data_IF_740818945040
#
_entry.id   IF_740818945040
#
_cell.length_a   1.000
_cell.length_b   1.000
_cell.length_c   1.000
_cell.angle_alpha   90.00
_cell.angle_beta   90.00
_cell.angle_gamma   90.00
#
_symmetry.space_group_name_H-M   'P 1'
#
loop_
_entity.id
_entity.type
_entity.pdbx_description
1 polymer ?
#
# COMPACT_ATOMS: atom_id res chain seq x y z
N UNK A 1 -38.61 11.80 43.12
CA UNK A 1 -38.86 10.87 41.99
C UNK A 1 -37.31 9.99 41.64
N UNK A 2 -37.86 8.97 41.25
CA UNK A 2 -36.43 8.16 41.17
C UNK A 2 -35.44 8.15 39.83
N UNK A 3 -34.49 8.29 40.40
CA UNK A 3 -32.82 8.42 38.77
C UNK A 3 -33.00 7.09 38.23
N UNK A 4 -33.61 7.65 37.06
CA UNK A 4 -33.57 7.25 35.64
C UNK A 4 -32.14 6.49 35.75
N UNK A 5 -31.14 5.61 36.15
CA UNK A 5 -29.86 5.55 35.63
C UNK A 5 -30.39 4.55 33.95
N UNK A 6 -29.80 4.87 33.60
CA UNK A 6 -30.09 4.23 31.63
C UNK A 6 -29.62 2.84 31.94
N UNK A 7 -30.44 2.18 31.36
CA UNK A 7 -29.92 0.03 31.16
C UNK A 7 -28.69 0.12 30.44
N UNK A 8 -27.48 0.00 30.97
CA UNK A 8 -26.29 -0.59 30.91
C UNK A 8 -26.58 -2.06 29.71
N UNK A 9 -26.35 -2.48 28.35
CA UNK A 9 -26.64 -3.66 27.80
C UNK A 9 -25.11 -4.13 27.62
N UNK A 10 -24.96 -4.83 27.89
CA UNK A 10 -23.99 -6.18 27.90
C UNK A 10 -23.96 -6.68 26.97
N UNK A 11 -23.25 -6.14 25.83
CA UNK A 11 -23.29 -7.17 24.39
C UNK A 11 -21.73 -7.93 24.62
N UNK A 12 -22.13 -9.41 24.10
CA UNK A 12 -20.78 -9.94 24.02
C UNK A 12 -20.43 -9.76 22.68
N UNK A 13 -19.25 -9.06 22.58
CA UNK A 13 -18.69 -8.81 21.16
C UNK A 13 -17.99 -10.86 20.90
N UNK A 14 -18.88 -11.17 19.71
CA UNK A 14 -19.00 -12.16 19.42
C UNK A 14 -17.09 -12.54 18.37
N UNK A 15 -16.21 -11.38 18.44
CA UNK A 15 -14.90 -11.60 18.39
C UNK A 15 -14.17 -11.81 19.12
N UNK A 16 -14.41 -11.65 20.29
CA UNK A 16 -13.86 -11.28 21.81
C UNK A 16 -13.26 -9.81 21.85
N UNK A 17 -12.39 -9.33 23.06
CA UNK A 17 -11.35 -8.38 23.06
C UNK A 17 -10.36 -9.06 22.83
N UNK A 18 -9.35 -8.89 21.28
CA UNK A 18 -8.08 -9.43 21.56
C UNK A 18 -7.37 -8.75 21.60
N UNK A 19 -6.47 -9.01 22.76
CA UNK A 19 -5.03 -8.81 23.54
C UNK A 19 -4.17 -8.09 22.40
N UNK A 20 -3.97 -6.58 22.32
CA UNK A 20 -3.26 -5.74 21.14
C UNK A 20 -1.67 -7.30 21.01
N UNK A 21 -1.56 -7.55 19.26
CA UNK A 21 -0.35 -7.96 19.56
C UNK A 21 0.58 -7.15 18.82
N UNK A 22 2.04 -7.23 19.12
CA UNK A 22 2.96 -6.79 18.60
C UNK A 22 2.77 -6.48 16.93
N UNK A 23 2.73 -5.96 16.37
CA UNK A 23 2.77 -5.81 14.76
C UNK A 23 4.51 -5.41 14.52
N UNK A 24 4.69 -6.62 13.64
CA UNK A 24 5.56 -6.69 13.10
C UNK A 24 6.14 -5.71 11.13
N UNK A 25 6.48 -4.99 11.20
CA UNK A 25 6.37 -4.34 9.69
C UNK A 25 7.26 -5.86 8.69
N UNK A 26 6.63 -6.15 7.39
CA UNK A 26 7.38 -7.08 7.09
C UNK A 26 8.40 -6.63 6.48
N UNK A 27 8.63 -5.36 6.02
CA UNK A 27 9.57 -4.44 5.20
C UNK A 27 10.64 -3.11 6.37
N UNK A 28 10.94 -3.86 7.72
CA UNK A 28 11.09 -2.32 8.30
C UNK A 28 12.50 -1.21 7.51
N UNK A 29 12.62 -1.79 6.19
CA UNK A 29 13.34 -0.86 5.35
C UNK A 29 12.40 0.35 4.76
N UNK A 30 10.82 -0.17 5.00
CA UNK A 30 10.19 0.69 4.22
C UNK A 30 9.51 1.48 5.36
N UNK A 31 9.40 1.81 6.65
CA UNK A 31 9.00 2.22 8.00
C UNK A 31 8.87 3.61 7.10
N UNK A 32 9.15 4.50 6.16
CA UNK A 32 8.73 5.41 5.71
C UNK A 32 9.20 5.58 4.18
N UNK A 33 8.52 5.87 3.58
CA UNK A 33 8.36 6.36 1.54
C UNK A 33 9.36 7.36 1.81
N UNK A 34 9.56 8.29 2.40
CA UNK A 34 10.27 9.33 2.23
C UNK A 34 12.13 9.03 1.62
N UNK A 35 11.76 9.51 0.36
CA UNK A 35 13.21 9.84 -0.80
C UNK A 35 13.68 8.28 -1.13
N UNK A 36 13.04 7.51 -1.04
CA UNK A 36 12.94 6.15 -1.31
C UNK A 36 12.61 6.30 -2.81
N UNK A 37 13.07 5.43 -3.65
CA UNK A 37 13.34 5.12 -5.43
C UNK A 37 12.55 3.82 -5.66
N UNK A 38 11.14 4.75 -5.25
CA UNK A 38 9.67 3.11 -5.97
C UNK A 38 9.46 3.19 -7.52
N UNK A 39 9.46 2.28 -8.14
CA UNK A 39 9.09 1.11 -9.54
C UNK A 39 7.73 1.20 -9.80
N UNK A 40 7.25 1.71 -10.40
CA UNK A 40 5.57 0.99 -11.24
C UNK A 40 6.20 0.27 -12.19
N UNK A 41 5.92 -1.26 -12.46
CA UNK A 41 5.98 -2.05 -12.81
C UNK A 41 4.66 -2.04 -13.88
N UNK A 42 4.08 -2.03 -14.97
CA UNK A 42 2.70 -1.25 -14.78
C UNK A 42 2.27 -1.79 -16.66
N UNK A 43 0.99 -2.96 -16.39
CA UNK A 43 0.75 -3.38 -18.08
C UNK A 43 -0.52 -2.70 -18.51
N UNK A 44 -1.35 -2.88 -19.38
CA UNK A 44 -2.10 -1.84 -20.13
C UNK A 44 -3.52 -1.62 -19.97
N UNK A 45 -3.69 -1.10 -18.23
CA UNK A 45 -5.27 -1.10 -17.77
C UNK A 45 -5.00 1.01 -17.33
N UNK A 46 -4.74 1.62 -18.55
CA UNK A 46 -5.04 2.94 -18.45
C UNK A 46 -5.74 3.62 -17.35
N UNK A 47 -6.85 3.00 -17.17
CA UNK A 47 -8.77 3.84 -16.24
C UNK A 47 -7.62 3.39 -15.07
N UNK A 48 -6.84 2.84 -14.36
CA UNK A 48 -6.70 1.96 -13.14
C UNK A 48 -5.39 2.97 -12.96
N UNK A 49 -4.20 2.98 -13.96
CA UNK A 49 -2.85 2.83 -13.58
C UNK A 49 -2.47 4.29 -13.47
N UNK A 50 -3.04 5.05 -14.11
CA UNK A 50 -2.98 6.59 -14.52
C UNK A 50 -3.27 7.16 -12.90
N UNK A 51 -4.46 7.14 -13.02
CA UNK A 51 -5.34 7.92 -11.59
C UNK A 51 -4.46 7.07 -10.55
N UNK A 52 -3.97 6.30 -10.49
CA UNK A 52 -2.88 5.57 -9.45
C UNK A 52 -1.58 6.06 -9.11
N UNK A 53 -1.07 6.34 -10.49
CA UNK A 53 0.39 6.78 -10.49
C UNK A 53 0.28 8.54 -9.93
N UNK A 54 -0.68 9.07 -10.94
CA UNK A 54 -1.46 10.78 -9.87
C UNK A 54 -1.43 10.58 -8.94
N UNK A 55 -2.28 9.95 -8.02
CA UNK A 55 -2.50 10.06 -6.71
C UNK A 55 -1.56 9.70 -5.91
N UNK A 56 -0.29 8.71 -5.89
CA UNK A 56 0.78 8.41 -5.06
C UNK A 56 1.63 9.47 -5.79
N UNK A 57 2.13 10.10 -6.67
CA UNK A 57 2.95 11.20 -7.06
C UNK A 57 2.74 12.51 -6.08
N UNK A 58 1.06 12.61 -5.74
CA UNK A 58 0.35 13.93 -4.87
C UNK A 58 0.74 13.51 -3.70
N UNK A 59 0.24 12.49 -3.56
CA UNK A 59 0.26 12.31 -1.68
C UNK A 59 1.79 11.95 -1.28
N UNK A 60 2.61 11.32 -2.14
CA UNK A 60 4.09 11.33 -1.12
C UNK A 60 4.96 12.13 -2.82
N UNK A 61 4.85 13.39 -2.66
CA UNK A 61 6.05 14.33 -3.56
C UNK A 61 7.42 13.82 -3.01
N UNK A 62 7.42 13.57 -1.88
CA UNK A 62 9.49 13.01 -1.70
C UNK A 62 9.79 11.83 -2.13
N UNK A 63 8.97 11.05 -2.58
CA UNK A 63 9.65 9.75 -3.08
C UNK A 63 9.87 9.73 -4.31
N UNK A 64 10.89 9.51 -5.29
CA UNK A 64 11.72 8.95 -6.50
C UNK A 64 11.00 8.06 -6.90
N UNK A 65 9.76 8.41 -7.83
CA UNK A 65 8.93 7.53 -8.81
C UNK A 65 9.34 7.08 -9.90
N UNK A 66 9.91 6.11 -10.26
CA UNK A 66 10.20 5.85 -12.05
C UNK A 66 9.05 4.67 -12.05
N UNK A 67 8.96 5.02 -13.59
CA UNK A 67 8.00 4.06 -14.26
C UNK A 67 8.20 3.43 -15.39
N UNK A 68 7.76 2.26 -15.31
CA UNK A 68 7.96 1.59 -16.28
C UNK A 68 6.63 0.89 -17.31
N UNK A 69 6.13 1.09 -18.42
CA UNK A 69 4.43 0.89 -18.96
C UNK A 69 4.96 0.44 -20.10
N UNK A 70 3.78 -0.88 -20.31
CA UNK A 70 3.64 -1.53 -21.59
C UNK A 70 1.80 -1.84 -21.84
N UNK A 71 1.31 -2.12 -23.03
CA UNK A 71 0.23 -2.43 -22.94
C UNK A 71 0.25 -3.61 -23.67
N UNK A 72 0.97 -4.74 -23.25
CA UNK A 72 1.11 -5.90 -23.37
C UNK A 72 0.35 -6.64 -21.83
N UNK A 73 0.31 -7.79 -21.76
CA UNK A 73 0.04 -8.57 -20.57
C UNK A 73 1.20 -9.05 -19.45
N UNK A 74 2.37 -8.93 -19.99
CA UNK A 74 3.79 -9.15 -19.19
C UNK A 74 4.06 -7.32 -19.27
N UNK A 75 4.21 -7.36 -18.20
CA UNK A 75 4.95 -5.81 -17.17
C UNK A 75 6.28 -6.10 -17.48
N UNK A 76 6.80 -4.87 -17.89
CA UNK A 76 8.29 -4.49 -18.23
C UNK A 76 9.25 -4.96 -16.59
N UNK A 77 9.71 -5.99 -16.29
CA UNK A 77 10.33 -6.63 -15.37
C UNK A 77 11.58 -5.34 -15.00
N UNK A 78 11.85 -5.17 -14.16
CA UNK A 78 13.27 -4.24 -13.53
C UNK A 78 14.21 -5.26 -14.19
N UNK A 79 15.58 -4.65 -14.40
CA UNK A 79 16.75 -5.18 -14.67
C UNK A 79 17.80 -5.39 -13.32
N UNK A 80 19.11 -6.36 -13.50
CA UNK A 80 19.39 -6.05 -11.99
C UNK A 80 20.20 -5.01 -11.70
N UNK A 81 20.58 -3.63 -12.44
CA UNK A 81 20.71 -2.50 -12.36
C UNK A 81 19.63 -1.84 -11.12
N UNK A 82 18.78 -1.89 -11.70
CA UNK A 82 17.60 -1.50 -11.76
C UNK A 82 17.42 -1.71 -10.20
N UNK A 83 17.46 -3.17 -9.79
CA UNK A 83 16.56 -4.00 -8.72
C UNK A 83 17.88 -4.01 -7.55
N UNK A 84 19.26 -3.52 -7.87
CA UNK A 84 20.11 -3.05 -6.57
C UNK A 84 19.91 -1.23 -6.26
N UNK A 85 19.31 -0.60 -7.34
CA UNK A 85 19.01 0.75 -6.55
C UNK A 85 17.42 1.27 -5.99
N UNK A 86 16.37 -0.10 -6.36
CA UNK A 86 15.05 -0.10 -5.99
C UNK A 86 14.54 -0.66 -4.92
N UNK A 87 14.48 0.70 -4.05
CA UNK A 87 13.57 0.40 -2.53
C UNK A 87 12.26 -0.57 -2.40
N UNK A 88 11.63 -0.49 -3.53
CA UNK A 88 10.03 -0.97 -3.61
C UNK A 88 9.40 -0.96 -5.27
N UNK A 89 9.00 -2.05 -5.13
CA UNK A 89 8.17 -2.20 -6.69
C UNK A 89 7.03 -2.48 -6.79
N UNK A 90 5.87 -1.39 -7.50
CA UNK A 90 5.00 -2.30 -7.45
C UNK A 90 4.14 -3.14 -8.68
N UNK A 91 3.48 -4.25 -8.92
CA UNK A 91 4.11 -4.83 -10.13
C UNK A 91 2.65 -5.15 -10.49
N UNK A 92 2.34 -4.86 -11.82
CA UNK A 92 0.98 -5.16 -12.25
C UNK A 92 1.33 -6.93 -12.41
N UNK A 93 0.00 -7.62 -12.51
CA UNK A 93 -0.46 -8.65 -12.66
C UNK A 93 -1.80 -9.06 -13.08
N UNK A 94 -1.06 -9.77 -14.74
CA UNK A 94 -2.60 -10.29 -15.30
C UNK A 94 -2.47 -11.28 -15.76
N UNK A 95 -3.97 -11.58 -15.37
CA UNK A 95 -4.69 -13.29 -15.55
C UNK A 95 -5.39 -13.47 -16.30
#
# INVERSE_FOLDING_TARGET
>A
MPSSKDKVYKCLNPVGIDVPVDAFPLAPRLNTLEGKNIYFSITGEPDITIAMEKKMKMDYPNVNWQTKKTYGIEPVRLTEEEMKTADGLIQAVCW
#
